data_IF_842385634500
#
_entry.id   IF_842385634500
#
_cell.length_a   1.000
_cell.length_b   1.000
_cell.length_c   1.000
_cell.angle_alpha   90.00
_cell.angle_beta   90.00
_cell.angle_gamma   90.00
#
_symmetry.space_group_name_H-M   'P 1'
#
loop_
_entity.id
_entity.type
_entity.pdbx_description
1 polymer ?
#
# COMPACT_ATOMS: atom_id res chain seq x y z
N UNK A 1 14.80 -14.15 -20.68
CA UNK A 1 14.03 -13.51 -19.79
C UNK A 1 14.76 -12.34 -20.05
N UNK A 2 13.98 -11.25 -19.88
CA UNK A 2 15.09 -9.96 -19.91
C UNK A 2 15.72 -9.81 -18.39
N UNK A 3 16.70 -9.09 -18.46
CA UNK A 3 17.42 -8.74 -16.88
C UNK A 3 16.57 -8.09 -16.45
N UNK A 4 15.11 -7.18 -16.52
CA UNK A 4 14.29 -6.34 -16.18
C UNK A 4 13.54 -7.27 -14.92
N UNK A 5 12.68 -8.01 -15.65
CA UNK A 5 11.60 -8.91 -15.37
C UNK A 5 12.37 -10.16 -14.27
N UNK A 6 13.38 -10.80 -14.41
CA UNK A 6 14.28 -11.15 -13.28
C UNK A 6 14.05 -10.33 -11.78
N UNK A 7 14.43 -8.97 -12.07
CA UNK A 7 14.97 -8.70 -10.41
C UNK A 7 13.79 -7.95 -10.16
N UNK A 8 12.53 -6.89 -10.64
CA UNK A 8 11.09 -7.11 -10.06
C UNK A 8 10.44 -7.97 -9.38
N UNK A 9 11.05 -9.35 -10.30
CA UNK A 9 10.83 -11.32 -9.46
C UNK A 9 11.53 -10.98 -8.37
N UNK A 10 12.45 -11.44 -8.50
CA UNK A 10 13.52 -11.22 -7.30
C UNK A 10 13.01 -10.05 -6.08
N UNK A 11 12.83 -9.11 -6.35
CA UNK A 11 12.21 -8.11 -5.19
C UNK A 11 11.21 -8.72 -4.79
N UNK A 12 10.21 -8.71 -5.55
CA UNK A 12 8.93 -9.41 -5.38
C UNK A 12 8.87 -10.47 -4.16
N UNK A 13 9.61 -11.63 -4.45
CA UNK A 13 9.87 -12.70 -3.94
C UNK A 13 10.74 -12.40 -2.23
N UNK A 14 11.47 -11.43 -2.24
CA UNK A 14 12.35 -10.98 -0.77
C UNK A 14 10.70 -9.84 -0.35
N UNK A 15 9.85 -9.15 -1.05
CA UNK A 15 9.20 -8.54 -0.10
C UNK A 15 8.09 -9.51 0.47
N UNK A 16 7.42 -10.20 -0.04
CA UNK A 16 6.50 -11.69 0.08
C UNK A 16 7.27 -12.23 1.02
N UNK A 17 8.87 -13.00 0.86
CA UNK A 17 9.17 -13.68 2.00
C UNK A 17 9.91 -12.22 3.60
N UNK A 18 9.21 -11.38 3.23
CA UNK A 18 9.44 -10.53 4.51
C UNK A 18 8.01 -10.25 5.16
N UNK A 19 6.99 -10.62 4.15
CA UNK A 19 5.93 -10.25 4.69
C UNK A 19 4.71 -11.67 5.29
N UNK A 20 5.75 -12.37 5.05
CA UNK A 20 4.89 -14.30 5.48
C UNK A 20 5.17 -14.29 6.68
N UNK A 21 5.99 -13.24 7.42
CA UNK A 21 6.77 -13.03 8.71
C UNK A 21 5.22 -12.90 9.51
N UNK A 22 4.56 -12.22 8.52
CA UNK A 22 3.42 -11.38 9.52
C UNK A 22 2.26 -11.25 9.54
N UNK A 23 2.18 -11.68 7.95
CA UNK A 23 0.42 -12.07 6.99
C UNK A 23 0.58 -12.91 6.09
N UNK A 24 -0.24 -13.67 5.96
CA UNK A 24 -0.80 -14.47 4.73
C UNK A 24 -0.83 -13.43 3.34
N UNK A 25 0.11 -13.88 2.71
CA UNK A 25 0.40 -12.95 1.50
C UNK A 25 0.22 -13.91 -0.24
N UNK A 26 -0.46 -13.61 -0.74
CA UNK A 26 -0.82 -14.45 -2.11
C UNK A 26 -0.32 -14.09 -3.21
N UNK A 27 -0.13 -14.32 -4.17
CA UNK A 27 0.78 -14.00 -5.37
C UNK A 27 -0.24 -14.40 -6.12
N UNK A 28 -0.78 -13.18 -7.14
CA UNK A 28 -1.70 -13.45 -8.70
C UNK A 28 -1.02 -13.22 -9.60
N UNK A 29 -1.88 -13.56 -10.75
CA UNK A 29 -1.50 -14.01 -12.10
C UNK A 29 -0.69 -13.61 -12.65
N UNK A 30 -0.02 -11.91 -12.20
CA UNK A 30 0.59 -11.37 -12.95
C UNK A 30 1.86 -10.98 -11.83
N UNK A 31 1.99 -11.72 -11.25
CA UNK A 31 3.21 -11.70 -9.85
C UNK A 31 3.15 -10.52 -9.35
N UNK A 32 1.79 -10.07 -8.80
CA UNK A 32 1.71 -8.73 -7.73
C UNK A 32 1.63 -9.62 -6.19
N UNK A 33 1.51 -9.00 -5.40
CA UNK A 33 1.73 -9.35 -3.82
C UNK A 33 0.11 -8.82 -3.47
N UNK A 34 -0.80 -9.53 -3.26
CA UNK A 34 -2.15 -9.14 -2.42
C UNK A 34 -2.30 -9.91 -1.41
N UNK A 35 -2.27 -9.22 -0.08
CA UNK A 35 -2.84 -9.38 1.33
C UNK A 35 -3.48 -8.40 1.83
N UNK A 36 -3.70 -9.11 3.60
CA UNK A 36 -4.65 -8.04 4.01
C UNK A 36 -4.44 -8.07 5.20
N UNK A 37 -4.72 -6.40 6.01
CA UNK A 37 -4.10 -6.52 7.91
C UNK A 37 -5.09 -5.11 7.95
N UNK A 38 -5.85 -5.89 8.75
CA UNK A 38 -7.28 -5.28 9.94
C UNK A 38 -8.16 -4.71 9.03
N UNK A 39 -8.82 -5.85 8.00
CA UNK A 39 -9.68 -5.72 7.22
C UNK A 39 -9.19 -4.65 5.82
N UNK A 40 -8.03 -4.26 5.88
CA UNK A 40 -7.40 -3.38 4.66
C UNK A 40 -6.75 -3.98 3.78
N UNK A 41 -7.65 -4.54 2.47
CA UNK A 41 -6.78 -5.22 1.24
C UNK A 41 -5.31 -4.12 0.66
N UNK A 42 -4.46 -4.47 0.39
CA UNK A 42 -3.16 -4.38 0.46
C UNK A 42 -2.72 -5.28 -1.11
N UNK A 43 -1.75 -4.23 -2.43
CA UNK A 43 -1.18 -4.99 -2.69
C UNK A 43 0.24 -3.92 -3.24
N UNK A 44 1.29 -5.40 -3.50
CA UNK A 44 2.34 -4.52 -4.10
C UNK A 44 3.21 -5.24 -5.73
N UNK A 45 3.52 -3.76 -5.72
CA UNK A 45 4.04 -4.17 -7.55
C UNK A 45 5.38 -4.05 -7.21
N UNK A 46 6.30 -4.60 -8.42
CA UNK A 46 7.53 -3.75 -8.52
C UNK A 46 7.57 -3.56 -9.58
N UNK A 47 8.98 -2.17 -9.83
CA UNK A 47 8.65 -1.56 -11.36
C UNK A 47 10.01 -1.01 -11.46
N UNK A 48 10.79 -1.39 -12.61
CA UNK A 48 12.08 -0.83 -12.85
C UNK A 48 11.59 0.42 -13.53
N UNK A 49 12.34 1.35 -12.96
CA UNK A 49 12.69 3.10 -13.37
C UNK A 49 13.46 2.94 -13.88
N UNK A 50 14.80 2.19 -13.98
CA UNK A 50 16.24 2.64 -14.67
C UNK A 50 16.77 1.88 -13.90
N UNK A 51 18.27 1.23 -14.65
CA UNK A 51 19.08 0.09 -14.74
C UNK A 51 19.23 0.25 -12.81
N UNK A 52 19.28 -0.69 -12.31
CA UNK A 52 19.71 -0.26 -10.84
C UNK A 52 18.82 -0.11 -10.10
N UNK A 53 17.54 0.90 -10.54
CA UNK A 53 16.70 1.30 -9.66
C UNK A 53 14.97 0.38 -9.89
N UNK A 54 15.37 -0.31 -9.34
CA UNK A 54 13.65 -1.27 -8.50
C UNK A 54 12.96 -0.59 -7.84
N UNK A 55 11.55 -0.30 -7.85
CA UNK A 55 10.92 0.21 -7.06
C UNK A 55 9.69 -0.58 -6.70
N UNK A 56 9.32 -0.86 -5.21
CA UNK A 56 8.30 -1.62 -4.63
C UNK A 56 6.96 -0.04 -4.54
N UNK A 57 5.61 -0.58 -5.30
CA UNK A 57 4.94 0.26 -5.08
C UNK A 57 3.40 -0.56 -4.23
N UNK A 58 3.26 0.10 -2.82
CA UNK A 58 2.28 -0.86 -2.12
C UNK A 58 1.69 0.27 -2.28
N UNK A 59 0.12 -0.15 -2.51
CA UNK A 59 -0.88 0.22 -2.60
C UNK A 59 -1.88 -0.09 -1.68
N UNK A 60 -2.47 0.31 -0.71
CA UNK A 60 -3.71 0.06 0.62
C UNK A 60 -5.13 0.95 0.40
N UNK A 61 -6.55 0.20 0.23
CA UNK A 61 -7.36 0.50 -0.11
C UNK A 61 -7.91 0.94 1.38
N UNK A 62 -7.23 2.06 2.19
CA UNK A 62 -8.17 2.12 3.42
C UNK A 62 -9.41 2.23 3.49
N UNK A 63 -10.27 2.81 2.51
CA UNK A 63 -11.52 2.95 2.76
C UNK A 63 -12.63 3.13 1.35
N UNK A 64 -13.49 2.35 1.35
CA UNK A 64 -14.19 1.85 0.19
C UNK A 64 -15.73 2.47 -0.05
N UNK A 65 -16.31 3.27 -0.63
CA UNK A 65 -17.74 3.19 -1.59
C UNK A 65 -18.16 4.14 -0.04
N UNK A 66 -17.23 5.23 0.31
CA UNK A 66 -17.49 6.11 1.02
C UNK A 66 -18.61 7.31 0.55
N UNK A 67 -19.40 7.99 1.14
CA UNK A 67 -20.11 9.23 0.88
C UNK A 67 -19.32 10.08 0.06
N UNK A 68 -19.76 11.18 -0.94
CA UNK A 68 -19.35 12.00 -1.76
C UNK A 68 -19.36 13.15 -1.01
N UNK A 69 -18.86 13.72 0.20
CA UNK A 69 -18.55 14.39 1.31
C UNK A 69 -17.11 15.23 0.90
N UNK A 70 -17.39 16.31 0.57
CA UNK A 70 -16.37 17.47 0.41
C UNK A 70 -15.84 17.11 1.73
N UNK A 71 -15.92 16.87 3.41
CA UNK A 71 -15.24 17.38 4.59
C UNK A 71 -14.40 15.76 4.43
N UNK A 72 -14.80 14.57 3.61
CA UNK A 72 -13.67 13.38 4.02
C UNK A 72 -12.86 13.70 3.24
N UNK A 73 -12.90 14.62 2.01
CA UNK A 73 -12.02 14.03 1.16
C UNK A 73 -11.05 15.58 1.44
N UNK A 74 -11.31 16.26 1.99
CA UNK A 74 -10.60 17.53 2.72
C UNK A 74 -9.59 16.76 3.95
N UNK A 75 -10.24 15.75 4.83
CA UNK A 75 -9.98 15.23 5.68
C UNK A 75 -8.98 14.50 5.45
N UNK A 76 -9.00 13.64 4.27
CA UNK A 76 -7.91 12.78 3.60
C UNK A 76 -6.57 13.66 2.73
N UNK A 77 -7.07 15.04 2.53
CA UNK A 77 -6.05 15.71 1.98
C UNK A 77 -5.22 16.04 2.79
N UNK A 78 -5.84 16.80 3.87
CA UNK A 78 -4.69 17.12 5.21
C UNK A 78 -3.88 16.27 5.92
N UNK A 79 -4.48 14.91 5.95
CA UNK A 79 -3.32 14.01 6.66
C UNK A 79 -2.77 13.79 5.53
N UNK A 80 -2.92 13.48 4.16
CA UNK A 80 -1.44 13.34 3.15
C UNK A 80 -0.46 13.86 3.35
N UNK A 81 -0.15 15.22 3.68
CA UNK A 81 0.62 16.00 4.14
C UNK A 81 1.19 15.77 5.30
N UNK A 82 0.96 14.66 6.42
CA UNK A 82 1.41 14.29 7.41
C UNK A 82 1.98 12.92 7.77
N UNK A 83 1.78 12.23 6.50
CA UNK A 83 2.02 10.93 7.12
C UNK A 83 3.73 10.82 6.12
N UNK A 84 4.51 10.16 6.86
CA UNK A 84 5.81 9.53 6.50
C UNK A 84 6.27 8.55 5.98
N UNK A 85 4.84 7.80 6.23
CA UNK A 85 4.92 6.46 5.07
C UNK A 85 3.88 6.37 4.46
N UNK A 86 3.75 6.90 3.19
CA UNK A 86 2.66 6.79 2.26
C UNK A 86 1.71 8.04 1.88
N UNK A 87 1.38 8.24 1.14
CA UNK A 87 0.50 9.52 0.64
C UNK A 87 -1.24 8.89 0.27
N UNK A 88 -1.85 9.59 1.13
CA UNK A 88 -3.35 9.19 0.92
C UNK A 88 -3.97 10.01 -0.68
N UNK A 89 -4.56 9.29 -1.18
CA UNK A 89 -5.22 9.46 -2.50
C UNK A 89 -6.97 9.32 -1.99
N UNK A 90 -7.73 10.36 -2.94
CA UNK A 90 -8.95 9.99 -2.85
C UNK A 90 -9.77 10.04 -4.50
N UNK A 91 -9.81 8.44 -4.99
CA UNK A 91 -10.58 8.43 -5.83
C UNK A 91 -12.09 8.38 -5.89
N UNK A 92 -12.82 8.93 -6.90
CA UNK A 92 -14.04 8.79 -7.10
C UNK A 92 -14.34 7.96 -8.13
N UNK A 93 -15.76 7.10 -7.95
CA UNK A 93 -16.05 6.35 -8.20
C UNK A 93 -17.92 6.47 -8.61
N UNK A 94 -18.33 5.85 -9.43
CA UNK A 94 -19.65 5.82 -9.31
C UNK A 94 -20.53 5.64 -8.38
N UNK A 95 -19.76 4.98 -7.07
CA UNK A 95 -20.53 4.24 -5.71
C UNK A 95 -19.94 5.57 -4.81
N UNK A 96 -19.13 6.81 -5.13
CA UNK A 96 -18.71 7.02 -4.22
C UNK A 96 -17.58 7.57 -3.93
N UNK A 97 -16.50 7.53 -2.55
CA UNK A 97 -15.12 7.50 -2.89
C UNK A 97 -14.86 6.66 -1.96
N UNK A 98 -13.38 6.11 -3.14
CA UNK A 98 -12.47 5.71 -2.40
C UNK A 98 -11.01 5.92 -2.09
N UNK A 99 -10.72 5.69 -0.53
CA UNK A 99 -9.22 6.29 -0.05
C UNK A 99 -8.27 5.34 -0.19
N UNK A 100 -7.25 5.58 -0.84
CA UNK A 100 -6.39 4.91 -1.09
C UNK A 100 -4.74 5.17 -0.10
N UNK A 101 -3.97 4.49 0.39
CA UNK A 101 -2.70 4.83 1.00
C UNK A 101 -1.67 3.96 -0.28
N UNK A 102 -0.83 5.12 -0.76
CA UNK A 102 0.33 4.52 -1.87
C UNK A 102 1.37 5.30 -0.88
N UNK A 103 2.37 4.26 -1.26
CA UNK A 103 3.57 4.31 -0.82
C UNK A 103 4.74 3.68 -1.78
N UNK A 104 5.91 4.29 -2.10
CA UNK A 104 6.34 3.88 -3.11
C UNK A 104 8.17 3.96 -3.30
N UNK A 105 8.55 3.07 -3.04
CA UNK A 105 10.13 3.16 -2.59
C UNK A 105 11.41 2.39 -3.40
N UNK A 106 12.37 2.88 -3.79
CA UNK A 106 13.32 2.37 -4.07
C UNK A 106 13.71 1.17 -3.16
N UNK A 107 13.57 -0.40 -3.28
CA UNK A 107 13.97 -1.58 -2.70
C UNK A 107 15.14 -2.34 -2.66
N UNK A 108 15.87 -1.98 -3.87
CA UNK A 108 16.85 -2.91 -4.30
C UNK A 108 17.99 -2.65 -3.42
N UNK A 109 18.88 -3.66 -3.06
CA UNK A 109 19.78 -3.78 -2.12
C UNK A 109 19.38 -3.53 -0.55
N UNK A 110 17.95 -4.11 -0.37
CA UNK A 110 17.92 -3.80 0.74
C UNK A 110 17.55 -5.26 1.53
N UNK A 111 17.86 -5.62 2.54
CA UNK A 111 17.94 -7.16 3.44
C UNK A 111 16.36 -7.54 3.81
N UNK A 112 15.63 -8.64 4.24
CA UNK A 112 14.16 -8.90 4.47
C UNK A 112 14.16 -8.62 5.70
N UNK A 113 14.59 -8.36 6.21
CA UNK A 113 14.16 -8.25 7.72
C UNK A 113 13.98 -6.06 7.64
N UNK A 114 14.93 -5.24 7.23
CA UNK A 114 14.25 -4.01 7.12
C UNK A 114 13.13 -4.07 6.09
N UNK A 115 13.10 -4.38 5.02
CA UNK A 115 12.15 -4.31 3.93
C UNK A 115 10.72 -4.89 4.70
N UNK A 116 10.57 -5.89 5.62
CA UNK A 116 9.44 -6.23 6.18
C UNK A 116 9.29 -5.29 6.90
N UNK A 117 10.20 -4.46 7.91
CA UNK A 117 9.87 -4.10 8.84
C UNK A 117 9.24 -2.48 8.37
N UNK A 118 9.71 -1.97 6.99
CA UNK A 118 8.93 -1.00 6.36
C UNK A 118 7.83 -0.94 5.95
N UNK A 119 7.89 -1.84 4.90
CA UNK A 119 6.07 -2.26 4.64
C UNK A 119 5.03 -2.82 5.90
N UNK A 120 5.99 -3.29 6.84
CA UNK A 120 4.71 -2.73 8.08
C UNK A 120 4.02 -2.07 8.48
N UNK A 121 4.91 -0.73 8.48
CA UNK A 121 5.17 0.62 9.20
C UNK A 121 3.97 1.39 8.16
N UNK A 122 3.78 1.18 6.78
CA UNK A 122 2.57 1.78 5.69
C UNK A 122 1.95 0.93 5.98
N UNK A 123 1.79 -0.52 6.33
CA UNK A 123 0.75 -1.34 6.12
C UNK A 123 -0.11 -0.89 7.76
N UNK A 124 0.34 -0.94 8.94
CA UNK A 124 0.27 -0.30 9.87
C UNK A 124 -0.39 0.96 9.52
N UNK A 125 -0.03 2.13 9.42
CA UNK A 125 -0.59 3.05 9.17
C UNK A 125 -1.60 3.03 8.29
N UNK A 126 -2.04 2.49 7.61
CA UNK A 126 -3.22 2.14 6.36
C UNK A 126 -4.52 1.99 7.61
N UNK A 127 -3.89 0.90 8.10
CA UNK A 127 -4.88 0.33 9.37
C UNK A 127 -5.32 1.02 10.51
N UNK A 128 -4.60 1.77 10.72
CA UNK A 128 -4.50 3.13 11.75
C UNK A 128 -5.25 4.18 11.25
N UNK A 129 -5.42 4.27 10.06
CA UNK A 129 -6.20 5.55 8.80
C UNK A 129 -7.61 4.99 8.73
N UNK A 130 -7.79 4.00 8.62
CA UNK A 130 -9.05 3.29 8.45
C UNK A 130 -9.83 2.94 9.71
N UNK A 131 -9.22 2.75 10.87
CA UNK A 131 -9.67 2.61 11.97
C UNK A 131 -10.08 4.29 12.30
N UNK A 132 -9.16 5.28 12.28
CA UNK A 132 -9.67 6.69 12.53
C UNK A 132 -10.99 7.19 11.36
N UNK A 133 -10.92 6.65 10.24
CA UNK A 133 -12.15 7.32 9.35
C UNK A 133 -13.55 6.40 9.33
N UNK A 134 -13.02 5.29 9.50
CA UNK A 134 -14.91 4.65 9.60
C UNK A 134 -14.97 5.06 11.41
N UNK A 135 -14.07 4.94 12.32
CA UNK A 135 -14.58 5.50 13.74
C UNK A 135 -15.34 6.70 13.91
N UNK A 136 -14.81 8.00 13.33
CA UNK A 136 -15.15 8.58 12.75
C UNK A 136 -16.65 8.96 12.37
N UNK A 137 -16.91 7.68 11.56
CA UNK A 137 -18.02 7.94 10.62
C UNK A 137 -19.27 7.40 11.04
N UNK A 138 -19.18 6.27 12.31
CA UNK A 138 -20.29 5.60 12.81
C UNK A 138 -20.80 6.67 14.31
N UNK A 139 -20.23 7.92 14.54
CA UNK A 139 -20.17 9.16 15.20
C UNK A 139 -20.98 10.13 14.93
N UNK A 140 -22.47 10.35 14.26
CA UNK A 140 -23.49 10.97 13.88
C UNK A 140 -25.05 10.15 14.18
#
# INVERSE_FOLDING_TARGET
>A
MTTEAADTAALLTSAREALERYLEVHVDDDGALTFSHADVPCVIQATRLAEGLTVLSLTCVVAWDLPDDPAIAASAAERAGQGLFGTLGVVRSEKGIDITLRYAFPAEGMDPSPLGTLLMLVVSTASQLRSDLLGSAAGE
#
